data_IF_151038763533
#
_entry.id   IF_151038763533
#
_cell.length_a   1.000
_cell.length_b   1.000
_cell.length_c   1.000
_cell.angle_alpha   90.00
_cell.angle_beta   90.00
_cell.angle_gamma   90.00
#
_symmetry.space_group_name_H-M   'P 1'
#
loop_
_entity.id
_entity.type
_entity.pdbx_description
1 polymer ?
#
# COMPACT_ATOMS: atom_id res chain seq x y z
N UNK A 1 44.23 -26.28 4.87
CA UNK A 1 44.71 -25.61 6.09
C UNK A 1 44.42 -24.34 5.98
N UNK A 2 43.94 -23.32 6.47
CA UNK A 2 43.12 -22.33 6.81
C UNK A 2 44.65 -21.31 7.36
N UNK A 3 44.98 -20.15 6.43
CA UNK A 3 45.00 -19.17 6.86
C UNK A 3 45.71 -17.91 5.51
N UNK A 4 45.46 -16.92 5.56
CA UNK A 4 44.96 -15.81 6.22
C UNK A 4 44.68 -14.67 5.18
N UNK A 5 43.71 -13.97 6.10
CA UNK A 5 43.02 -12.38 5.80
C UNK A 5 44.15 -11.36 5.21
N UNK A 6 44.07 -10.37 4.31
CA UNK A 6 43.47 -9.30 4.85
C UNK A 6 44.36 -8.19 4.21
N UNK A 7 45.32 -8.46 2.61
CA UNK A 7 45.60 -7.48 2.19
C UNK A 7 45.37 -7.07 0.36
N UNK A 8 43.91 -6.90 0.14
CA UNK A 8 43.58 -6.34 -1.38
C UNK A 8 42.21 -5.60 -1.03
N UNK A 9 42.31 -5.15 0.27
CA UNK A 9 41.11 -4.19 -0.04
C UNK A 9 41.91 -2.38 -1.16
N UNK A 10 41.95 -2.55 -1.84
CA UNK A 10 42.51 -1.42 -2.53
C UNK A 10 42.82 -0.29 -1.71
N UNK A 11 43.89 -0.20 -1.16
CA UNK A 11 44.15 0.41 -0.19
C UNK A 11 44.73 2.12 -1.03
N UNK A 12 44.89 2.08 -2.18
CA UNK A 12 44.66 3.50 -2.88
C UNK A 12 43.67 4.79 -2.33
N UNK A 13 44.48 5.43 -1.49
CA UNK A 13 43.81 6.66 -1.38
C UNK A 13 44.35 7.93 -2.13
N UNK A 14 45.24 8.18 -2.94
CA UNK A 14 45.70 8.53 -3.70
C UNK A 14 44.47 9.54 -4.54
N UNK A 15 43.08 8.93 -4.68
CA UNK A 15 42.25 9.87 -4.94
C UNK A 15 41.41 10.56 -3.86
N UNK A 16 41.31 10.02 -2.82
CA UNK A 16 40.61 10.85 -1.23
C UNK A 16 41.59 11.72 -1.11
N UNK A 17 41.13 12.96 -1.71
CA UNK A 17 41.79 14.43 -1.61
C UNK A 17 40.78 14.36 -0.16
N UNK A 18 41.86 15.20 0.95
CA UNK A 18 41.16 15.73 2.03
C UNK A 18 39.68 15.78 1.74
N UNK A 19 38.77 15.78 2.33
CA UNK A 19 37.62 15.66 2.40
C UNK A 19 36.88 17.21 3.02
N UNK A 20 37.30 18.82 2.39
CA UNK A 20 36.85 20.03 2.93
C UNK A 20 35.88 20.17 2.47
N UNK A 21 35.48 19.65 1.17
CA UNK A 21 33.73 19.65 0.57
C UNK A 21 32.74 19.41 1.82
N UNK A 22 32.22 20.72 1.97
CA UNK A 22 30.60 20.63 2.56
C UNK A 22 30.11 19.26 1.57
N UNK A 23 29.28 17.92 2.08
CA UNK A 23 28.40 17.38 1.21
C UNK A 23 27.31 18.60 1.56
N UNK A 24 27.12 19.54 0.41
CA UNK A 24 25.89 19.85 -0.35
C UNK A 24 24.95 18.55 -0.88
N UNK A 25 23.56 18.29 0.00
CA UNK A 25 22.43 17.91 -0.50
C UNK A 25 22.49 17.83 -1.82
N UNK A 26 22.56 16.95 -3.06
CA UNK A 26 22.73 16.71 -4.56
C UNK A 26 20.68 16.90 -4.27
N UNK A 27 20.26 18.67 -3.72
CA UNK A 27 18.56 19.12 -4.76
C UNK A 27 19.22 19.22 -5.61
N UNK A 28 19.27 18.55 -6.61
CA UNK A 28 19.28 19.35 -8.32
C UNK A 28 17.34 19.81 -8.64
N UNK A 29 17.48 21.44 -7.62
CA UNK A 29 16.34 22.10 -8.00
C UNK A 29 15.59 22.13 -9.19
N UNK A 30 16.21 21.36 -10.19
CA UNK A 30 15.57 21.19 -11.33
C UNK A 30 15.16 20.31 -12.05
N UNK A 31 15.19 19.00 -11.58
CA UNK A 31 14.96 17.71 -11.23
C UNK A 31 13.93 16.43 -10.33
N UNK A 32 12.84 16.26 -11.05
CA UNK A 32 12.66 15.30 -10.49
C UNK A 32 13.05 14.22 -9.52
N UNK A 33 12.78 14.32 -8.35
CA UNK A 33 12.87 13.40 -7.54
C UNK A 33 13.01 11.82 -7.64
N UNK A 34 13.68 10.79 -7.14
CA UNK A 34 13.71 9.65 -7.90
C UNK A 34 12.31 9.08 -7.24
N UNK A 35 11.78 9.54 -6.32
CA UNK A 35 10.54 9.03 -5.50
C UNK A 35 9.18 9.85 -6.15
N UNK A 36 9.95 11.13 -6.60
CA UNK A 36 8.43 11.45 -7.48
C UNK A 36 8.17 10.33 -9.23
N UNK A 37 9.49 10.07 -9.53
CA UNK A 37 9.17 9.50 -10.53
C UNK A 37 9.01 8.22 -10.29
N UNK A 38 9.34 7.68 -9.17
CA UNK A 38 8.80 6.28 -9.17
C UNK A 38 7.21 5.82 -8.63
N UNK A 39 6.51 7.05 -7.84
CA UNK A 39 5.46 7.10 -7.36
C UNK A 39 4.33 7.34 -8.66
N UNK A 40 5.02 8.60 -9.15
CA UNK A 40 4.13 8.68 -10.49
C UNK A 40 4.35 7.44 -12.07
N UNK A 41 5.37 6.64 -11.73
CA UNK A 41 5.59 5.34 -12.46
C UNK A 41 4.29 4.24 -11.72
N UNK A 42 4.15 4.56 -10.32
CA UNK A 42 3.48 3.46 -9.80
C UNK A 42 1.68 4.11 -9.71
N UNK A 43 2.23 5.08 -9.45
CA UNK A 43 0.29 6.02 -9.99
C UNK A 43 -0.18 5.36 -10.99
N UNK A 44 0.46 5.11 -12.41
CA UNK A 44 -0.17 4.84 -13.74
C UNK A 44 -0.35 3.40 -13.32
N UNK A 45 0.36 2.60 -12.56
CA UNK A 45 0.14 1.08 -12.24
C UNK A 45 -0.03 0.25 -13.64
N UNK A 46 -0.92 -1.06 -14.00
CA UNK A 46 -0.93 -1.76 -14.91
C UNK A 46 -1.75 -1.69 -15.88
N UNK A 47 -2.19 -2.61 -17.09
CA UNK A 47 -2.88 -2.54 -18.01
C UNK A 47 -4.31 -3.10 -17.76
N UNK A 48 -4.43 -3.91 -16.48
CA UNK A 48 -5.73 -4.11 -15.77
C UNK A 48 -6.08 -2.90 -14.52
N UNK A 49 -5.53 -2.42 -14.58
CA UNK A 49 -5.74 -1.15 -13.37
C UNK A 49 -5.47 -1.53 -11.66
N UNK A 50 -4.45 -1.75 -11.39
CA UNK A 50 -4.10 -2.64 -10.87
C UNK A 50 -2.69 -1.71 -10.58
N UNK A 51 -3.27 -1.46 -9.04
CA UNK A 51 -2.22 -0.40 -8.32
C UNK A 51 -0.76 -0.95 -7.71
N UNK A 52 0.34 -0.45 -8.29
CA UNK A 52 1.77 -0.82 -7.82
C UNK A 52 2.06 0.33 -6.65
N UNK A 53 2.93 -1.24 -5.77
CA UNK A 53 3.88 -0.03 -4.65
C UNK A 53 5.16 -0.24 -5.18
N UNK A 54 5.82 1.01 -4.84
CA UNK A 54 7.73 1.10 -5.18
C UNK A 54 7.92 1.65 -4.00
N UNK A 55 8.94 1.52 -3.50
CA UNK A 55 10.00 1.81 -2.51
C UNK A 55 11.28 1.19 -2.04
N UNK A 56 11.31 1.35 -0.69
CA UNK A 56 12.81 1.07 -1.05
C UNK A 56 12.71 -0.05 0.49
N UNK A 57 13.55 -1.42 -0.07
CA UNK A 57 13.93 -2.06 1.18
C UNK A 57 15.46 -1.78 2.05
N UNK A 58 15.36 -2.19 2.94
CA UNK A 58 16.84 -2.29 4.04
C UNK A 58 18.32 -2.92 3.48
N UNK A 59 18.70 -2.32 3.36
CA UNK A 59 20.43 -2.78 2.83
C UNK A 59 20.66 -4.16 3.21
N UNK A 60 20.52 -4.23 4.49
CA UNK A 60 20.45 -5.59 4.83
C UNK A 60 20.51 -6.99 3.72
N UNK A 61 19.51 -6.58 3.22
CA UNK A 61 18.60 -7.80 2.37
C UNK A 61 19.46 -8.38 0.90
N UNK A 62 20.52 -6.98 0.63
CA UNK A 62 20.74 -7.09 -0.58
C UNK A 62 22.20 -7.90 -0.53
N UNK A 63 22.22 -8.71 -1.21
CA UNK A 63 24.45 -9.19 -1.45
C UNK A 63 25.13 -7.92 -1.54
N UNK A 64 24.90 -7.12 -2.19
CA UNK A 64 26.49 -5.59 -1.79
C UNK A 64 25.76 -4.56 -0.51
N UNK A 65 25.03 -4.73 0.02
CA UNK A 65 24.60 -4.08 1.06
C UNK A 65 24.28 -2.49 0.60
N UNK A 66 23.58 -2.44 -0.21
CA UNK A 66 23.01 -1.40 -0.76
C UNK A 66 21.10 -1.45 -0.70
N UNK A 67 20.93 -0.39 -0.24
CA UNK A 67 19.38 0.05 -0.28
C UNK A 67 18.68 -0.89 -1.51
N UNK A 68 17.13 -1.55 -1.26
CA UNK A 68 17.04 -2.77 -2.71
C UNK A 68 15.57 -1.88 -2.94
N UNK A 69 15.51 -0.97 -4.20
CA UNK A 69 14.47 -0.74 -5.00
C UNK A 69 13.43 -2.14 -4.66
N UNK A 70 12.19 -1.91 -4.36
CA UNK A 70 11.05 -2.99 -4.99
C UNK A 70 10.41 -2.00 -5.62
N UNK A 71 9.35 -2.90 -6.64
CA UNK A 71 8.22 -2.36 -7.10
C UNK A 71 7.26 -3.83 -7.02
N UNK A 72 6.26 -4.16 -6.81
CA UNK A 72 4.83 -4.64 -6.56
C UNK A 72 3.83 -4.25 -6.61
N UNK A 73 3.28 -5.48 -7.12
CA UNK A 73 1.78 -5.26 -7.33
C UNK A 73 1.13 -5.26 -5.89
N UNK A 74 -0.15 -4.62 -6.07
CA UNK A 74 -1.00 -4.55 -4.28
C UNK A 74 -1.60 -5.64 -4.46
N UNK A 75 -1.81 -6.15 -3.51
CA UNK A 75 -2.38 -7.91 -3.26
C UNK A 75 -3.88 -7.28 -3.45
N UNK A 76 -4.47 -7.84 -4.46
CA UNK A 76 -5.62 -7.94 -4.73
C UNK A 76 -7.01 -8.63 -3.52
N UNK A 77 -7.73 -7.43 -3.26
CA UNK A 77 -8.71 -8.10 -1.96
C UNK A 77 -9.97 -8.62 -2.35
N UNK A 78 -9.57 -9.44 -3.59
CA UNK A 78 -11.36 -10.19 -4.36
C UNK A 78 -10.93 -11.42 -3.38
N UNK A 79 -10.14 -12.10 -2.54
CA UNK A 79 -9.81 -12.90 -2.12
C UNK A 79 -9.18 -12.86 -0.54
N UNK A 80 -9.55 -14.00 0.27
CA UNK A 80 -8.81 -13.38 1.56
C UNK A 80 -8.45 -14.91 2.02
N UNK A 81 -7.06 -14.79 3.58
CA UNK A 81 -6.54 -15.56 4.36
C UNK A 81 -8.33 -16.01 5.79
N UNK A 82 -7.65 -14.60 5.93
CA UNK A 82 -8.81 -14.58 7.52
C UNK A 82 -9.85 -14.26 7.25
N UNK A 83 -11.08 -14.71 8.38
CA UNK A 83 -12.42 -14.61 7.73
C UNK A 83 -12.62 -13.89 9.88
N UNK A 84 -13.46 -13.17 10.03
CA UNK A 84 -14.21 -12.74 11.40
C UNK A 84 -15.51 -12.18 10.80
N UNK A 85 -16.05 -12.56 11.90
CA UNK A 85 -17.94 -12.26 12.24
C UNK A 85 -18.27 -11.12 12.87
N UNK A 86 -18.68 -10.03 12.82
CA UNK A 86 -19.05 -8.80 13.80
C UNK A 86 -19.48 -9.94 14.87
N UNK A 87 -20.59 -10.91 15.18
CA UNK A 87 -21.10 -11.66 15.71
C UNK A 87 -20.27 -12.51 16.82
N UNK A 88 -18.88 -12.88 16.50
CA UNK A 88 -18.50 -14.14 17.48
C UNK A 88 -17.47 -13.61 18.35
N UNK A 89 -17.84 -14.46 19.42
CA UNK A 89 -17.21 -13.90 20.92
C UNK A 89 -15.78 -13.89 20.87
N UNK A 90 -14.72 -14.54 19.75
CA UNK A 90 -13.42 -14.16 20.17
C UNK A 90 -13.08 -13.12 19.22
N UNK A 91 -13.56 -12.03 18.96
CA UNK A 91 -13.79 -10.90 18.76
C UNK A 91 -13.99 -9.73 19.96
N UNK A 92 -13.05 -9.03 20.29
CA UNK A 92 -13.30 -8.43 21.36
C UNK A 92 -13.67 -6.89 20.80
N UNK A 93 -14.73 -6.19 21.21
CA UNK A 93 -15.26 -4.89 21.06
C UNK A 93 -13.95 -3.30 21.10
N UNK A 94 -14.12 -2.73 20.26
CA UNK A 94 -14.78 -1.98 19.69
C UNK A 94 -14.13 -2.90 18.20
N UNK A 95 -15.34 -3.06 17.17
CA UNK A 95 -15.02 -3.44 16.20
C UNK A 95 -15.75 -2.35 15.17
N UNK A 96 -15.08 -0.94 14.95
CA UNK A 96 -15.17 0.47 14.10
C UNK A 96 -14.82 0.43 13.31
N UNK A 97 -15.87 -0.07 12.19
CA UNK A 97 -15.47 -0.23 10.64
C UNK A 97 -16.40 1.44 9.88
N UNK A 98 -15.50 2.29 9.77
CA UNK A 98 -16.18 3.81 8.96
C UNK A 98 -16.37 3.60 7.18
N UNK A 99 -16.69 3.99 6.77
CA UNK A 99 -17.08 4.21 5.43
C UNK A 99 -16.43 5.90 5.14
N UNK A 100 -15.33 6.59 4.41
CA UNK A 100 -14.75 7.03 4.15
C UNK A 100 -15.51 7.76 2.82
N UNK A 101 -15.49 8.69 3.11
CA UNK A 101 -16.75 10.30 2.03
C UNK A 101 -15.69 11.04 1.78
N UNK A 102 -14.42 11.39 1.88
CA UNK A 102 -13.82 12.54 1.91
C UNK A 102 -12.70 12.06 0.57
N UNK A 103 -12.49 10.85 0.54
CA UNK A 103 -12.06 10.20 -0.79
C UNK A 103 -12.85 9.65 -2.03
N UNK A 104 -14.04 10.14 -1.93
CA UNK A 104 -15.04 9.64 -2.93
C UNK A 104 -14.56 10.66 -4.26
N UNK A 105 -14.44 10.48 -5.29
CA UNK A 105 -14.49 10.95 -6.82
C UNK A 105 -14.70 10.59 -7.77
N UNK A 106 -15.96 11.12 -8.72
CA UNK A 106 -16.68 10.31 -9.02
C UNK A 106 -16.60 10.85 -10.48
N UNK A 107 -16.34 12.32 -10.47
CA UNK A 107 -16.21 12.77 -11.71
C UNK A 107 -14.77 14.27 -12.20
N UNK A 108 -14.20 13.06 -12.93
CA UNK A 108 -12.15 13.10 -13.30
C UNK A 108 -12.19 13.93 -14.11
N UNK A 109 -11.55 15.26 -13.89
CA UNK A 109 -10.61 15.77 -15.30
C UNK A 109 -9.36 15.50 -14.73
N UNK A 110 -8.30 15.40 -15.99
CA UNK A 110 -7.07 15.06 -15.92
C UNK A 110 -6.70 16.38 -16.57
N UNK A 111 -5.39 16.69 -16.17
CA UNK A 111 -4.64 18.53 -16.68
C UNK A 111 -3.56 17.70 -16.79
N UNK A 112 -2.54 17.95 -18.11
CA UNK A 112 -1.23 17.37 -18.20
C UNK A 112 -1.06 17.94 -19.25
N UNK A 113 0.66 18.06 -19.53
CA UNK A 113 1.09 18.70 -20.42
C UNK A 113 2.06 17.88 -21.54
N UNK A 114 1.79 18.47 -22.62
CA UNK A 114 1.80 17.91 -23.93
C UNK A 114 3.29 17.78 -23.97
N UNK A 115 3.71 16.94 -25.26
CA UNK A 115 5.18 16.86 -25.72
C UNK A 115 5.58 18.60 -26.17
N UNK A 116 4.37 19.76 -26.71
CA UNK A 116 5.12 20.94 -27.07
C UNK A 116 4.96 21.67 -25.51
N UNK A 117 4.81 21.19 -24.76
CA UNK A 117 4.85 21.40 -23.07
C UNK A 117 3.47 22.38 -22.13
N UNK A 118 2.62 22.50 -23.40
CA UNK A 118 1.48 23.32 -23.17
C UNK A 118 0.69 22.07 -22.32
N UNK A 119 -0.28 22.92 -21.24
CA UNK A 119 -1.28 22.58 -20.76
C UNK A 119 -2.74 22.30 -21.36
N UNK A 120 -3.26 20.81 -21.17
CA UNK A 120 -4.22 20.37 -21.52
C UNK A 120 -5.21 19.41 -20.60
N UNK A 121 -6.15 19.52 -21.15
CA UNK A 121 -7.21 18.87 -19.65
C UNK A 121 -8.12 17.95 -20.67
N UNK A 122 -8.65 17.04 -20.46
CA UNK A 122 -9.46 15.65 -20.73
C UNK A 122 -10.48 16.05 -19.62
N UNK A 123 -11.68 15.78 -19.89
CA UNK A 123 -13.02 16.10 -19.16
C UNK A 123 -13.93 15.14 -19.05
N UNK A 124 -15.08 14.77 -18.96
CA UNK A 124 -15.89 13.66 -19.13
C UNK A 124 -16.41 13.87 -20.21
N UNK A 125 -16.55 15.23 -20.64
CA UNK A 125 -17.22 15.19 -22.25
C UNK A 125 -16.85 14.76 -23.15
N UNK A 126 -15.07 14.82 -22.94
CA UNK A 126 -14.08 14.30 -23.76
C UNK A 126 -14.19 12.59 -24.13
N UNK A 127 -14.21 12.09 -22.71
CA UNK A 127 -14.67 10.84 -22.54
C UNK A 127 -15.44 10.46 -21.33
N UNK A 128 -16.38 9.86 -21.39
CA UNK A 128 -17.43 9.98 -20.25
C UNK A 128 -16.71 8.60 -19.41
N UNK A 129 -15.86 7.96 -20.02
CA UNK A 129 -14.77 6.57 -19.20
C UNK A 129 -14.60 7.35 -17.43
N UNK A 130 -14.50 9.24 -17.50
CA UNK A 130 -14.19 9.87 -16.42
C UNK A 130 -14.72 10.27 -15.35
N UNK A 131 -16.04 9.73 -15.64
CA UNK A 131 -17.45 9.36 -14.51
C UNK A 131 -17.86 8.38 -14.24
N UNK A 132 -18.81 8.12 -13.40
CA UNK A 132 -19.40 7.44 -12.85
C UNK A 132 -20.43 7.65 -12.57
N UNK A 133 -21.85 7.23 -13.82
CA UNK A 133 -23.05 7.53 -13.01
C UNK A 133 -23.99 6.99 -12.46
N UNK A 134 -23.35 5.53 -12.20
CA UNK A 134 -24.31 5.01 -10.98
C UNK A 134 -23.92 5.99 -9.55
N UNK A 135 -22.57 5.78 -9.32
CA UNK A 135 -22.24 6.57 -8.21
C UNK A 135 -22.39 7.96 -7.98
N UNK A 136 -22.33 8.29 -8.77
CA UNK A 136 -23.47 9.79 -8.95
C UNK A 136 -24.71 10.02 -8.68
N UNK A 137 -25.61 8.79 -9.09
CA UNK A 137 -26.75 8.67 -8.92
C UNK A 137 -26.94 8.28 -7.16
N UNK A 138 -26.23 7.57 -7.07
CA UNK A 138 -26.26 7.01 -5.37
C UNK A 138 -25.72 7.96 -4.57
N UNK A 139 -24.80 8.50 -4.73
CA UNK A 139 -23.78 9.86 -3.80
C UNK A 139 -23.37 10.83 -3.71
N UNK A 140 -23.99 11.40 -5.23
CA UNK A 140 -23.80 12.70 -5.25
C UNK A 140 -22.76 12.92 -6.31
N UNK A 141 -22.10 14.05 -7.28
CA UNK A 141 -21.09 14.04 -8.55
C UNK A 141 -19.93 14.85 -7.50
N UNK A 142 -18.96 14.41 -7.35
CA UNK A 142 -17.80 14.65 -6.62
C UNK A 142 -16.42 14.97 -7.42
N UNK A 143 -16.29 16.17 -7.91
CA UNK A 143 -15.53 17.05 -8.81
C UNK A 143 -13.89 16.38 -8.15
N UNK A 144 -12.62 15.91 -9.30
CA UNK A 144 -11.41 16.00 -8.52
C UNK A 144 -10.71 16.71 -10.04
N UNK A 145 -9.90 17.10 -9.81
CA UNK A 145 -8.74 17.82 -11.14
C UNK A 145 -6.91 16.79 -10.65
N UNK A 146 -7.36 15.59 -11.38
CA UNK A 146 -5.87 14.86 -11.19
C UNK A 146 -4.66 15.28 -12.57
N UNK A 147 -3.29 15.98 -11.64
CA UNK A 147 -2.40 16.08 -12.53
C UNK A 147 -1.73 15.31 -12.97
N UNK A 148 -1.55 14.61 -14.12
CA UNK A 148 -0.31 13.93 -14.92
C UNK A 148 1.26 14.13 -15.42
N UNK A 149 1.38 15.25 -15.24
CA UNK A 149 2.58 16.16 -15.79
C UNK A 149 2.51 15.51 -17.09
N UNK A 150 3.85 15.68 -17.51
CA UNK A 150 3.90 15.45 -19.10
C UNK A 150 3.66 13.98 -19.43
N UNK A 151 2.63 14.13 -20.18
CA UNK A 151 1.90 13.19 -21.71
C UNK A 151 1.04 13.05 -22.17
N UNK A 152 0.84 11.50 -23.06
CA UNK A 152 0.19 11.97 -23.81
C UNK A 152 -1.54 11.85 -23.72
N UNK A 153 -2.42 12.30 -24.11
CA UNK A 153 -3.56 12.43 -24.38
C UNK A 153 -4.03 10.98 -23.81
N UNK A 154 -3.74 10.29 -23.96
CA UNK A 154 -3.84 8.42 -23.96
C UNK A 154 -3.32 7.95 -22.65
N UNK A 155 -2.34 8.51 -22.37
CA UNK A 155 -1.63 7.99 -21.18
C UNK A 155 -2.67 8.75 -19.73
N UNK A 156 -2.86 10.73 -19.63
CA UNK A 156 -3.78 10.84 -19.49
C UNK A 156 -5.25 10.43 -18.64
N UNK A 157 -5.75 10.28 -20.36
CA UNK A 157 -7.18 8.91 -19.73
C UNK A 157 -6.77 8.21 -19.28
N UNK A 158 -5.83 7.50 -19.76
CA UNK A 158 -5.60 6.04 -18.70
C UNK A 158 -5.94 6.19 -17.18
N UNK A 159 -4.73 7.18 -16.88
CA UNK A 159 -4.91 7.63 -15.51
C UNK A 159 -5.99 7.87 -14.81
N UNK A 160 -6.76 8.99 -15.49
CA UNK A 160 -7.89 9.60 -14.76
C UNK A 160 -8.81 8.13 -14.56
N UNK A 161 -9.06 7.08 -15.38
CA UNK A 161 -9.82 6.25 -15.71
C UNK A 161 -9.46 5.00 -14.78
N UNK A 162 -7.81 5.18 -14.20
CA UNK A 162 -7.70 4.36 -12.44
C UNK A 162 -7.88 4.95 -11.53
N UNK A 163 -7.82 6.07 -11.37
CA UNK A 163 -8.20 7.46 -10.03
C UNK A 163 -9.63 6.83 -9.93
N UNK A 164 -10.32 7.69 -10.97
CA UNK A 164 -11.69 6.85 -11.43
C UNK A 164 -12.10 5.69 -10.25
N UNK A 165 -11.66 4.38 -10.96
CA UNK A 165 -11.63 3.19 -10.34
C UNK A 165 -11.64 3.01 -9.03
N UNK A 166 -10.15 3.82 -8.30
CA UNK A 166 -10.18 3.90 -7.17
C UNK A 166 -11.26 4.21 -5.98
N UNK A 167 -11.57 5.54 -6.96
CA UNK A 167 -12.03 6.71 -6.01
C UNK A 167 -13.63 7.08 -5.87
N UNK A 168 -14.19 6.33 -7.49
CA UNK A 168 -15.58 6.69 -7.26
C UNK A 168 -16.60 6.01 -6.23
N UNK A 169 -16.30 5.15 -5.49
CA UNK A 169 -16.86 4.90 -4.42
C UNK A 169 -16.86 5.16 -2.76
N UNK A 170 -17.22 5.51 -1.76
CA UNK A 170 -16.88 5.27 -0.67
C UNK A 170 -16.50 4.24 0.10
N UNK A 171 -15.18 4.58 0.31
CA UNK A 171 -14.08 3.56 0.60
C UNK A 171 -14.14 3.42 2.24
N UNK A 172 -14.33 1.79 2.11
CA UNK A 172 -14.03 1.29 4.20
C UNK A 172 -12.67 1.37 4.80
N UNK A 173 -12.95 1.88 5.80
CA UNK A 173 -11.45 1.66 6.89
C UNK A 173 -11.71 1.45 8.04
N UNK A 174 -10.63 0.96 9.23
CA UNK A 174 -10.84 0.91 10.07
C UNK A 174 -10.33 1.54 11.01
N UNK A 175 -11.53 2.09 11.82
CA UNK A 175 -10.93 3.25 13.03
C UNK A 175 -9.94 2.77 13.49
N UNK A 176 -10.02 1.57 14.15
CA UNK A 176 -9.33 1.41 15.24
C UNK A 176 -9.21 -0.32 15.01
N UNK A 177 -7.81 -0.69 15.81
CA UNK A 177 -7.25 -2.31 15.40
C UNK A 177 -8.47 -3.30 15.98
N UNK A 178 -8.99 -4.59 14.89
CA UNK A 178 -9.52 -5.83 15.23
C UNK A 178 -8.99 -6.45 16.32
N UNK A 179 -9.91 -6.95 17.38
CA UNK A 179 -8.70 -7.39 18.95
C UNK A 179 -9.58 -8.84 18.44
N UNK A 180 -8.52 -9.94 18.60
CA UNK A 180 -9.01 -11.36 18.28
C UNK A 180 -8.28 -12.17 19.80
N UNK A 181 -9.28 -12.46 20.20
CA UNK A 181 -8.99 -13.63 21.31
C UNK A 181 -8.97 -15.17 20.81
N UNK A 182 -8.16 -16.05 21.04
CA UNK A 182 -7.72 -17.05 21.12
C UNK A 182 -7.74 -17.85 19.44
N UNK A 183 -8.31 -17.43 18.97
CA UNK A 183 -8.80 -17.63 17.34
C UNK A 183 -9.29 -17.28 16.44
N UNK A 184 -8.98 -16.86 15.02
CA UNK A 184 -9.81 -16.33 13.76
C UNK A 184 -9.61 -17.92 13.05
N UNK A 185 -10.65 -17.55 12.37
CA UNK A 185 -11.10 -18.46 11.26
C UNK A 185 -10.30 -18.07 10.06
N UNK A 186 -9.86 -19.59 9.16
CA UNK A 186 -9.04 -19.36 7.67
C UNK A 186 -10.10 -19.23 6.88
N UNK A 187 -9.60 -19.30 5.62
CA UNK A 187 -10.38 -19.44 4.00
C UNK A 187 -11.39 -20.65 4.28
N UNK A 188 -10.99 -21.24 4.72
CA UNK A 188 -11.51 -22.97 4.82
C UNK A 188 -12.69 -22.97 6.11
N UNK A 189 -12.73 -22.04 6.82
CA UNK A 189 -12.86 -22.23 8.70
C UNK A 189 -12.55 -22.82 9.53
N UNK A 190 -11.27 -23.31 9.20
CA UNK A 190 -10.27 -23.67 10.07
C UNK A 190 -10.02 -22.62 10.97
N UNK A 191 -9.79 -23.56 12.40
CA UNK A 191 -9.39 -21.88 13.43
C UNK A 191 -7.91 -21.87 13.20
N UNK A 192 -7.54 -20.93 13.50
CA UNK A 192 -5.63 -20.24 13.35
C UNK A 192 -5.91 -19.47 14.81
N UNK A 193 -4.95 -20.01 15.61
CA UNK A 193 -4.19 -19.46 16.80
C UNK A 193 -4.21 -18.18 17.05
N UNK A 194 -4.98 -17.09 17.68
CA UNK A 194 -4.37 -15.65 17.80
C UNK A 194 -2.97 -15.23 17.66
N UNK A 195 -1.96 -16.18 18.12
CA UNK A 195 -0.81 -16.02 18.12
C UNK A 195 0.07 -16.29 16.65
N UNK A 196 -0.85 -16.72 16.01
CA UNK A 196 -0.25 -17.18 14.14
C UNK A 196 -0.80 -16.15 12.96
N UNK A 197 -1.36 -15.42 13.44
CA UNK A 197 -2.18 -14.10 13.16
C UNK A 197 -0.93 -13.31 12.28
N UNK A 198 -0.76 -12.94 11.14
CA UNK A 198 0.25 -12.28 10.54
C UNK A 198 -0.26 -10.91 9.74
N UNK A 199 0.76 -10.00 9.64
CA UNK A 199 0.48 -9.06 8.61
C UNK A 199 1.32 -9.23 7.23
N UNK A 200 0.60 -8.54 6.10
CA UNK A 200 0.50 -9.14 4.58
C UNK A 200 0.08 -10.19 4.48
N UNK A 201 -0.99 -10.52 5.37
CA UNK A 201 -2.29 -11.27 4.66
C UNK A 201 -3.42 -10.42 4.73
N UNK A 202 -4.78 -11.09 3.99
CA UNK A 202 -5.92 -10.56 3.68
C UNK A 202 -7.14 -11.12 5.25
N UNK A 203 -7.64 -9.99 5.50
CA UNK A 203 -9.24 -10.53 6.74
C UNK A 203 -9.75 -10.18 5.99
N UNK A 204 -11.03 -11.08 5.79
CA UNK A 204 -12.68 -10.64 5.41
C UNK A 204 -13.45 -10.36 6.60
N UNK A 205 -14.09 -9.30 6.56
CA UNK A 205 -15.55 -8.86 7.88
C UNK A 205 -16.33 -10.06 7.01
N UNK A 206 -17.19 -10.84 7.41
CA UNK A 206 -18.18 -10.78 7.05
C UNK A 206 -19.52 -11.05 7.80
N UNK A 207 -20.93 -10.35 7.46
CA UNK A 207 -21.98 -10.38 7.79
C UNK A 207 -21.55 -9.06 8.39
N UNK A 208 -21.47 -7.88 7.84
CA UNK A 208 -21.47 -6.56 7.84
C UNK A 208 -22.53 -5.96 7.24
N UNK A 209 -23.36 -5.72 8.11
CA UNK A 209 -24.67 -5.26 8.02
C UNK A 209 -24.53 -3.92 6.43
N UNK A 210 -23.76 -3.08 6.54
CA UNK A 210 -23.71 -1.98 6.00
C UNK A 210 -23.25 -2.18 4.47
N UNK A 211 -22.47 -3.35 4.22
CA UNK A 211 -21.88 -3.60 3.17
C UNK A 211 -22.76 -4.45 2.03
N UNK A 212 -22.36 -3.02 0.96
CA UNK A 212 -23.46 -2.97 -0.14
C UNK A 212 -23.44 -4.05 -1.23
N UNK A 213 -21.83 -4.43 -0.84
CA UNK A 213 -21.93 -5.61 -1.91
C UNK A 213 -22.47 -6.97 -1.50
N UNK A 214 -22.92 -6.74 -0.32
CA UNK A 214 -23.24 -8.88 -0.22
C UNK A 214 -22.05 -9.14 0.31
N UNK A 215 -20.79 -9.54 -0.24
CA UNK A 215 -19.58 -10.13 -0.47
C UNK A 215 -19.01 -10.42 1.08
N UNK A 216 -19.24 -9.63 2.49
CA UNK A 216 -18.18 -9.13 3.45
C UNK A 216 -16.96 -8.09 2.83
N UNK A 217 -16.31 -7.30 3.42
CA UNK A 217 -15.59 -6.38 3.56
C UNK A 217 -14.55 -6.60 3.82
N UNK A 218 -13.61 -6.66 2.57
CA UNK A 218 -12.12 -7.19 2.70
C UNK A 218 -10.99 -6.23 3.12
N UNK A 219 -10.23 -6.02 3.91
CA UNK A 219 -9.28 -5.32 4.34
C UNK A 219 -7.35 -6.32 4.23
N UNK A 220 -6.27 -5.73 4.13
CA UNK A 220 -5.06 -6.31 4.09
C UNK A 220 -4.71 -5.73 5.61
N UNK A 221 -4.06 -7.08 6.19
CA UNK A 221 -3.65 -6.82 7.53
C UNK A 221 -2.39 -5.99 7.29
N UNK A 222 -2.34 -4.91 8.00
CA UNK A 222 -0.70 -4.24 8.28
C UNK A 222 0.46 -3.91 8.70
N UNK A 223 -0.53 -4.78 9.98
CA UNK A 223 0.27 -4.81 11.22
C UNK A 223 -0.81 -5.77 12.39
N UNK A 224 -0.01 -6.57 13.16
CA UNK A 224 -0.21 -7.24 13.67
C UNK A 224 0.42 -7.31 15.44
N UNK A 225 -0.22 -7.07 16.67
CA UNK A 225 0.73 -6.87 17.82
C UNK A 225 -0.42 -8.41 18.76
N UNK A 226 0.53 -8.67 19.54
CA UNK A 226 0.44 -9.86 20.42
C UNK A 226 0.68 -10.04 21.60
N UNK A 227 -0.55 -10.17 22.52
CA UNK A 227 -0.43 -10.51 23.98
C UNK A 227 -0.24 -11.64 24.63
N UNK A 228 0.92 -12.19 24.79
CA UNK A 228 1.06 -13.47 25.61
C UNK A 228 0.05 -13.70 26.84
N UNK A 229 -0.06 -12.41 27.52
CA UNK A 229 -0.53 -12.12 28.91
C UNK A 229 -2.10 -12.41 29.19
N UNK A 230 -2.76 -11.62 27.53
CA UNK A 230 -4.21 -11.72 27.01
C UNK A 230 -5.11 -12.38 26.51
N UNK A 231 -3.98 -13.26 25.72
CA UNK A 231 -4.57 -13.83 24.44
C UNK A 231 -4.86 -13.32 23.31
N UNK A 232 -4.40 -11.94 23.30
CA UNK A 232 -5.26 -11.08 22.59
C UNK A 232 -4.28 -10.66 21.23
N UNK A 233 -5.08 -10.94 20.01
CA UNK A 233 -4.17 -10.29 19.00
C UNK A 233 -4.52 -8.98 18.46
N UNK A 234 -3.54 -8.01 18.44
CA UNK A 234 -4.61 -6.57 17.92
C UNK A 234 -4.25 -6.43 16.12
N UNK A 235 -5.16 -6.57 15.15
CA UNK A 235 -5.11 -6.61 13.77
C UNK A 235 -5.06 -5.16 13.50
N UNK A 236 -4.47 -4.08 12.91
CA UNK A 236 -4.23 -3.18 12.29
C UNK A 236 -4.58 -3.33 10.45
N UNK A 237 -5.24 -2.61 9.84
CA UNK A 237 -5.88 -2.96 8.46
C UNK A 237 -5.73 -1.52 7.40
N UNK A 238 -5.13 -1.19 6.27
CA UNK A 238 -5.09 0.03 5.85
C UNK A 238 -4.14 -0.24 4.12
N UNK A 239 -3.84 0.92 3.84
CA UNK A 239 -3.12 1.03 2.55
C UNK A 239 -1.53 0.49 3.16
N UNK A 240 -1.12 -0.83 2.68
CA UNK A 240 0.10 -1.55 3.25
C UNK A 240 1.41 -0.09 3.08
N UNK A 241 1.88 0.08 3.85
CA UNK A 241 3.36 0.23 4.00
C UNK A 241 4.09 -0.64 3.85
N UNK A 242 4.96 -1.02 2.55
CA UNK A 242 4.91 -2.94 2.69
C UNK A 242 6.38 -2.68 3.48
N UNK A 243 7.41 -1.95 3.76
CA UNK A 243 8.37 -1.98 4.84
C UNK A 243 7.79 -2.46 5.68
N UNK A 244 6.87 -1.68 6.50
CA UNK A 244 6.29 -1.70 7.97
C UNK A 244 5.64 -3.18 7.98
N UNK A 245 4.72 -3.54 6.46
CA UNK A 245 4.53 -5.06 6.78
C UNK A 245 5.29 -5.91 6.79
N UNK A 246 6.72 -5.38 5.95
CA UNK A 246 7.37 -6.96 6.20
C UNK A 246 8.43 -7.07 7.41
N UNK A 247 8.61 -5.40 8.23
CA UNK A 247 9.31 -5.67 9.48
C UNK A 247 8.52 -6.36 10.18
N UNK A 248 7.12 -6.13 10.29
CA UNK A 248 6.05 -6.68 11.09
C UNK A 248 6.42 -8.22 10.86
N UNK A 249 6.21 -8.93 9.82
CA UNK A 249 6.69 -10.13 9.26
C UNK A 249 7.61 -10.63 9.80
N UNK A 250 8.86 -9.71 9.82
CA UNK A 250 9.72 -10.29 10.95
C UNK A 250 10.19 -10.31 11.93
N UNK A 251 9.69 -9.30 12.66
CA UNK A 251 9.60 -9.25 14.06
C UNK A 251 8.99 -10.43 14.68
N UNK A 252 7.67 -10.35 14.20
CA UNK A 252 7.11 -12.04 14.54
C UNK A 252 7.87 -13.16 14.33
N UNK A 253 8.68 -13.52 13.28
CA UNK A 253 10.21 -14.15 13.65
C UNK A 253 10.95 -14.40 14.38
N UNK A 254 11.82 -13.74 14.99
CA UNK A 254 12.26 -12.92 15.73
C UNK A 254 12.04 -13.30 17.49
N UNK A 255 10.80 -12.76 17.34
CA UNK A 255 10.39 -12.98 18.83
C UNK A 255 10.23 -14.70 18.99
N UNK A 256 10.13 -15.72 18.10
CA UNK A 256 9.46 -17.02 18.15
C UNK A 256 11.05 -17.63 18.21
N UNK A 257 12.29 -17.14 18.34
CA UNK A 257 14.17 -17.17 18.04
C UNK A 257 14.11 -16.98 19.75
N UNK A 258 13.47 -16.16 20.45
CA UNK A 258 14.09 -15.60 21.46
C UNK A 258 13.39 -16.68 23.02
N UNK A 259 12.22 -17.43 22.44
CA UNK A 259 11.40 -18.06 23.67
C UNK A 259 11.99 -19.74 23.38
N UNK A 260 12.91 -20.12 23.01
CA UNK A 260 13.55 -21.50 22.57
C UNK A 260 14.80 -21.76 23.62
#
# INVERSE_FOLDING_TARGET
MQTELSSLVSADTFEIDSNTYSLEPFIADRWESITEILSRAASFGDASFNEWAVGVLASELSTDNLPLLYCEQHLALTDYDYAVRVDESNIKPPLDVLRDWDTLHNWIVVQYQDDEGRTQYVTPDDDANLKDATSITDWGQRDHILRAGHATTAVATNLGRRYLAAHKNPQWHMKAPIKVKGYIRGKSGNRIPSSEIRAGKRIKIENFLNDLSGTGLTFLVTKTDYSDRDEVCAIQTGTPDDLAVYLAQKELVDERLLAA
#
